data_IF_109424696188
#
_entry.id   IF_109424696188
#
_cell.length_a   1.000
_cell.length_b   1.000
_cell.length_c   1.000
_cell.angle_alpha   90.00
_cell.angle_beta   90.00
_cell.angle_gamma   90.00
#
_symmetry.space_group_name_H-M   'P 1'
#
loop_
_entity.id
_entity.type
_entity.pdbx_description
1 polymer ?
#
# COMPACT_ATOMS: atom_id res chain seq x y z
N UNK A 1 1.02 5.47 21.56
CA UNK A 1 2.08 6.09 21.30
C UNK A 1 3.71 5.47 20.64
N UNK A 2 3.94 6.58 19.46
CA UNK A 2 5.79 5.88 19.07
C UNK A 2 6.39 5.57 20.55
N UNK A 3 7.27 4.18 20.15
CA UNK A 3 8.12 4.35 20.58
C UNK A 3 9.74 4.22 20.37
N UNK A 4 9.24 4.34 18.90
CA UNK A 4 10.55 4.93 17.84
C UNK A 4 10.24 5.07 16.52
N UNK A 5 11.01 5.13 15.35
CA UNK A 5 11.51 5.68 14.24
C UNK A 5 11.80 4.65 13.56
N UNK A 6 11.63 5.14 11.64
CA UNK A 6 12.41 4.67 10.66
C UNK A 6 12.35 5.31 9.73
N UNK A 7 13.46 5.18 9.18
CA UNK A 7 13.65 5.88 8.24
C UNK A 7 14.41 5.37 6.69
N UNK A 8 13.95 5.15 5.63
CA UNK A 8 13.27 4.79 4.40
C UNK A 8 14.10 5.46 3.19
N UNK A 9 14.97 5.36 2.30
CA UNK A 9 15.46 6.45 1.48
C UNK A 9 15.50 5.14 0.01
N UNK A 10 14.49 6.53 -0.72
CA UNK A 10 14.25 5.98 -2.09
C UNK A 10 14.05 6.67 -2.76
N UNK A 11 14.07 7.06 -4.72
CA UNK A 11 14.07 7.65 -5.86
C UNK A 11 12.53 8.11 -5.62
N UNK A 12 11.97 7.71 -5.40
CA UNK A 12 10.11 8.29 -5.51
C UNK A 12 9.73 8.17 -3.84
N UNK A 13 8.54 8.50 -3.87
CA UNK A 13 7.76 8.89 -2.34
C UNK A 13 7.19 7.28 -2.34
N UNK A 14 6.74 6.73 -3.43
CA UNK A 14 5.98 5.26 -3.41
C UNK A 14 7.08 4.07 -2.66
N UNK A 15 8.58 4.33 -3.10
CA UNK A 15 9.64 3.60 -2.94
C UNK A 15 9.79 3.36 -1.38
N UNK A 16 10.70 5.02 -1.32
CA UNK A 16 10.17 5.31 0.53
C UNK A 16 9.11 4.86 1.86
N UNK A 17 8.15 4.88 0.95
CA UNK A 17 7.20 4.93 2.03
C UNK A 17 7.03 3.26 2.24
N UNK A 18 6.52 2.39 1.09
CA UNK A 18 6.25 1.43 1.36
C UNK A 18 8.04 0.19 1.93
N UNK A 19 8.77 0.78 1.75
CA UNK A 19 10.42 0.71 2.20
C UNK A 19 10.18 0.66 4.15
N UNK A 20 9.47 1.95 4.23
CA UNK A 20 9.78 2.70 5.76
C UNK A 20 8.18 1.74 5.98
N UNK A 21 7.36 1.51 5.78
CA UNK A 21 6.48 0.89 6.43
C UNK A 21 6.22 -0.75 6.93
N UNK A 22 8.03 -1.54 5.74
CA UNK A 22 8.24 -2.34 6.22
C UNK A 22 9.37 -2.46 7.28
N UNK A 23 9.80 -1.23 7.70
CA UNK A 23 10.60 -1.40 8.56
C UNK A 23 10.07 -1.09 9.82
N UNK A 24 8.30 -1.07 10.36
CA UNK A 24 8.39 -0.57 11.12
C UNK A 24 7.87 -1.78 12.06
N UNK A 25 7.46 -2.98 11.27
CA UNK A 25 7.38 -4.26 12.38
C UNK A 25 7.45 -5.79 10.83
N UNK A 26 8.12 -6.64 11.17
CA UNK A 26 8.20 -7.60 10.73
C UNK A 26 6.54 -8.28 9.54
N UNK A 27 6.32 -8.40 10.42
CA UNK A 27 4.23 -8.80 9.59
C UNK A 27 3.75 -7.15 8.73
N UNK A 28 4.73 -6.45 8.28
CA UNK A 28 3.91 -5.68 7.42
C UNK A 28 4.97 -5.42 6.39
N UNK A 29 3.90 -5.55 5.26
CA UNK A 29 4.48 -6.01 3.99
C UNK A 29 4.57 -4.48 2.95
N UNK A 30 4.26 -3.59 3.49
CA UNK A 30 4.45 -2.42 3.04
C UNK A 30 2.58 -1.43 2.96
N UNK A 31 2.73 -0.72 1.71
CA UNK A 31 1.11 -0.11 1.76
C UNK A 31 -0.04 -1.09 1.76
N UNK A 32 -0.37 -1.90 2.60
CA UNK A 32 -1.63 -2.97 2.14
C UNK A 32 -3.12 -2.19 3.20
N UNK A 33 -4.08 -2.42 2.09
CA UNK A 33 -5.11 -2.42 2.56
C UNK A 33 -5.96 -3.93 3.89
N UNK A 34 -6.51 -3.19 4.91
CA UNK A 34 -6.65 -3.88 6.04
C UNK A 34 -8.54 -3.94 6.17
N UNK A 35 -9.12 -5.01 6.14
CA UNK A 35 -10.51 -4.85 6.30
C UNK A 35 -10.97 -4.96 7.89
N UNK A 36 -9.88 -5.10 8.72
CA UNK A 36 -10.50 -5.30 10.22
C UNK A 36 -9.85 -4.05 10.58
N UNK A 37 -9.74 -2.91 9.93
CA UNK A 37 -10.17 -2.00 10.57
C UNK A 37 -10.79 -0.71 10.21
N UNK A 38 -11.93 -1.50 9.38
CA UNK A 38 -13.00 -0.81 9.35
C UNK A 38 -13.98 -1.89 8.62
N UNK A 39 -14.74 -2.59 9.43
CA UNK A 39 -16.11 -3.60 8.76
C UNK A 39 -17.09 -2.61 8.21
N UNK A 40 -17.58 -1.53 8.09
CA UNK A 40 -18.58 -0.71 8.49
C UNK A 40 -18.25 0.59 7.10
N UNK A 41 -18.87 1.31 6.45
CA UNK A 41 -18.60 2.83 5.51
C UNK A 41 -18.22 3.93 7.02
N UNK A 42 -19.13 3.61 7.64
CA UNK A 42 -19.09 4.65 8.84
C UNK A 42 -17.52 4.34 10.08
N UNK A 43 -17.52 2.72 10.37
CA UNK A 43 -15.85 2.75 10.87
C UNK A 43 -14.81 3.45 9.93
N UNK A 44 -15.49 3.23 8.72
CA UNK A 44 -13.87 4.00 7.76
C UNK A 44 -14.00 5.14 7.80
N UNK A 45 -15.07 5.88 7.78
CA UNK A 45 -15.10 7.38 7.73
C UNK A 45 -14.64 7.83 9.17
N UNK A 46 -14.59 7.00 10.27
CA UNK A 46 -13.87 7.45 11.75
C UNK A 46 -12.63 7.09 12.02
N UNK A 47 -11.81 5.50 11.24
CA UNK A 47 -10.69 5.44 11.34
C UNK A 47 -9.85 6.75 10.27
N UNK A 48 -10.45 7.31 9.38
CA UNK A 48 -10.11 8.37 8.63
C UNK A 48 -9.79 9.34 9.24
N UNK A 49 -10.64 9.58 9.98
CA UNK A 49 -10.81 11.46 10.50
C UNK A 49 -10.34 11.54 11.96
N UNK A 50 -10.40 10.08 12.85
CA UNK A 50 -9.69 10.35 13.90
C UNK A 50 -8.11 9.47 13.18
N UNK A 51 -7.19 10.28 13.45
CA UNK A 51 -5.45 9.69 13.38
C UNK A 51 -5.14 8.93 14.53
N UNK A 52 -4.80 7.59 13.81
CA UNK A 52 -4.78 6.38 14.68
C UNK A 52 -3.08 6.15 13.97
N UNK A 53 -2.27 5.10 14.44
CA UNK A 53 -1.67 4.39 14.44
C UNK A 53 -1.84 3.43 13.19
N UNK A 54 -2.94 3.00 12.81
CA UNK A 54 -3.70 1.76 11.73
C UNK A 54 -4.14 3.01 10.62
N UNK A 55 -4.02 4.28 10.40
CA UNK A 55 -4.81 4.90 9.89
C UNK A 55 -4.38 5.23 8.14
N UNK A 56 -3.06 4.67 8.30
CA UNK A 56 -2.42 4.70 6.54
C UNK A 56 -2.64 3.54 5.82
N UNK A 57 -3.22 1.83 6.72
CA UNK A 57 -4.03 1.11 6.23
C UNK A 57 -5.58 1.26 5.97
N UNK A 58 -6.41 1.86 6.63
CA UNK A 58 -7.52 2.55 6.61
C UNK A 58 -7.56 3.86 5.35
N UNK A 59 -6.64 4.24 4.79
CA UNK A 59 -6.46 4.76 3.42
C UNK A 59 -6.27 4.08 2.93
N UNK A 60 -5.33 2.49 2.78
CA UNK A 60 -5.43 1.98 1.72
C UNK A 60 -6.69 1.11 1.56
N UNK A 61 -6.99 0.61 2.46
CA UNK A 61 -8.67 0.15 2.42
C UNK A 61 -9.85 0.89 1.86
N UNK A 62 -9.59 2.13 1.49
CA UNK A 62 -10.25 3.17 1.28
C UNK A 62 -10.20 3.22 -0.13
N UNK A 63 -9.35 3.74 -1.02
CA UNK A 63 -8.61 3.72 -1.92
C UNK A 63 -9.10 1.97 -2.68
N UNK A 64 -8.88 0.95 -2.03
CA UNK A 64 -9.54 -0.03 -2.76
C UNK A 64 -10.94 -0.05 -2.59
N UNK A 65 -11.55 0.08 -2.04
CA UNK A 65 -13.25 0.01 -1.92
C UNK A 65 -13.54 1.31 -3.01
N UNK A 66 -12.43 1.92 -3.34
CA UNK A 66 -12.84 3.09 -4.90
C UNK A 66 -13.32 4.22 -4.23
N UNK A 67 -12.59 5.12 -2.98
CA UNK A 67 -13.36 6.44 -2.75
C UNK A 67 -12.09 7.12 -3.52
N UNK A 68 -12.82 8.33 -3.71
CA UNK A 68 -11.39 9.34 -4.14
C UNK A 68 -10.92 10.13 -3.16
N UNK A 69 -9.55 11.00 -3.99
CA UNK A 69 -8.73 11.44 -3.02
C UNK A 69 -9.26 12.23 -2.44
N UNK A 70 -10.57 13.43 -2.80
CA UNK A 70 -10.55 14.15 -2.56
C UNK A 70 -11.43 13.99 -1.24
N UNK A 71 -12.34 12.74 -1.28
CA UNK A 71 -12.99 12.31 -0.22
C UNK A 71 -11.90 11.97 1.11
N UNK A 72 -11.09 11.48 0.59
CA UNK A 72 -9.97 11.04 1.95
C UNK A 72 -9.15 12.19 2.56
N UNK A 73 -8.87 13.03 1.23
CA UNK A 73 -8.17 14.73 1.67
C UNK A 73 -9.65 15.05 2.53
N UNK A 74 -10.94 15.02 2.56
CA UNK A 74 -11.55 15.84 3.75
C UNK A 74 -11.82 15.30 4.80
N UNK A 75 -11.49 14.26 4.81
CA UNK A 75 -11.73 13.50 6.52
C UNK A 75 -9.90 13.41 6.63
N UNK A 76 -9.09 13.41 6.16
CA UNK A 76 -7.70 13.07 6.59
C UNK A 76 -7.10 14.76 7.19
N UNK A 77 -7.54 15.47 5.83
CA UNK A 77 -6.63 16.98 5.84
C UNK A 77 -4.91 16.34 5.33
N UNK A 78 -4.39 15.44 4.46
CA UNK A 78 -3.71 14.85 4.29
C UNK A 78 -3.50 15.39 2.99
N UNK A 79 -2.78 16.41 2.84
CA UNK A 79 -2.22 16.69 1.20
C UNK A 79 -2.30 16.10 -0.26
N UNK A 80 -3.40 16.49 -0.98
CA UNK A 80 -3.74 15.66 -2.41
C UNK A 80 -2.45 14.91 -2.71
N UNK A 81 -1.10 15.62 -2.33
CA UNK A 81 -0.33 14.89 -4.07
C UNK A 81 0.36 13.67 -3.06
N UNK A 82 0.46 13.49 -1.33
CA UNK A 82 0.30 12.28 -0.96
C UNK A 82 -0.53 11.22 -1.07
N UNK A 83 -1.94 11.40 -1.07
CA UNK A 83 -3.19 10.60 -1.33
C UNK A 83 -2.56 10.36 -2.76
N UNK A 84 -2.84 11.49 -3.84
CA UNK A 84 -2.40 10.33 -5.29
C UNK A 84 -1.12 9.54 -5.32
N UNK A 85 0.09 9.89 -4.61
CA UNK A 85 0.64 9.01 -4.81
C UNK A 85 0.75 7.49 -3.82
N UNK A 86 -0.24 7.49 -2.89
CA UNK A 86 -1.37 5.98 -2.28
C UNK A 86 -1.65 5.49 -3.22
N UNK A 87 -2.49 6.17 -3.50
CA UNK A 87 -3.63 5.63 -5.19
C UNK A 87 -2.69 4.91 -6.17
N UNK A 88 -1.75 5.99 -6.14
CA UNK A 88 -1.10 4.96 -7.39
C UNK A 88 -0.51 3.57 -6.94
N UNK A 89 0.27 3.61 -5.64
CA UNK A 89 0.23 1.95 -5.09
C UNK A 89 -1.12 1.00 -5.28
N UNK A 90 -2.13 1.81 -4.60
CA UNK A 90 -3.46 1.14 -4.75
C UNK A 90 -3.95 0.43 -6.29
N UNK A 91 -3.50 1.57 -6.86
CA UNK A 91 -3.65 1.29 -8.56
C UNK A 91 -2.72 -0.06 -9.11
N UNK A 92 -1.73 0.21 -8.93
CA UNK A 92 -0.14 -1.04 -9.28
C UNK A 92 -0.95 -2.50 -8.40
N UNK A 93 -1.57 -2.40 -7.03
CA UNK A 93 -1.63 -3.82 -6.67
C UNK A 93 -2.93 -3.98 -7.19
N UNK A 94 -3.71 -3.15 -7.66
CA UNK A 94 -5.44 -3.82 -8.78
C UNK A 94 -4.66 -4.29 -9.87
N UNK A 95 -4.28 -3.71 -10.73
CA UNK A 95 -3.35 -4.21 -12.10
C UNK A 95 -2.58 -5.61 -11.48
N UNK A 96 -1.80 -5.41 -10.57
CA UNK A 96 -0.71 -6.82 -10.14
C UNK A 96 -2.12 -8.08 -10.07
N UNK A 97 -2.99 -7.65 -9.13
CA UNK A 97 -4.02 -8.98 -8.95
C UNK A 97 -4.52 -9.80 -10.21
N UNK A 98 -4.55 -8.89 -11.28
CA UNK A 98 -5.06 -9.46 -12.40
C UNK A 98 -4.04 -10.62 -13.52
N UNK A 99 -2.79 -10.77 -13.19
CA UNK A 99 -1.76 -11.87 -13.06
C UNK A 99 -1.36 -12.72 -12.45
N UNK A 100 -0.76 -13.63 -13.28
CA UNK A 100 -0.43 -14.81 -12.16
C UNK A 100 1.39 -14.93 -12.47
N UNK A 101 2.10 -15.46 -11.65
CA UNK A 101 3.73 -15.42 -11.97
C UNK A 101 3.92 -15.53 -13.41
N UNK A 102 3.35 -16.52 -14.28
CA UNK A 102 3.49 -17.04 -15.57
C UNK A 102 3.00 -15.46 -16.63
N UNK A 103 2.50 -15.14 -16.43
CA UNK A 103 1.56 -14.19 -17.13
C UNK A 103 2.24 -12.20 -17.04
N UNK A 104 2.84 -12.22 -15.71
CA UNK A 104 3.32 -11.08 -15.60
C UNK A 104 4.41 -10.15 -16.28
N UNK A 105 3.92 -9.02 -17.01
CA UNK A 105 5.13 -8.89 -17.77
C UNK A 105 6.07 -8.24 -17.26
N UNK A 106 7.29 -8.52 -17.73
CA UNK A 106 8.54 -7.66 -17.23
C UNK A 106 8.25 -6.29 -16.78
N UNK A 107 8.08 -5.67 -17.89
CA UNK A 107 7.78 -3.91 -17.74
C UNK A 107 6.72 -3.57 -16.17
N UNK A 108 5.74 -4.44 -16.27
CA UNK A 108 4.89 -4.41 -15.09
C UNK A 108 5.88 -4.51 -13.79
N UNK A 109 6.32 -5.42 -13.84
CA UNK A 109 7.05 -5.88 -12.67
C UNK A 109 7.95 -4.95 -12.51
N UNK A 110 8.74 -4.41 -13.23
CA UNK A 110 9.88 -3.19 -13.11
C UNK A 110 9.25 -2.23 -12.35
N UNK A 111 8.20 -1.82 -13.03
CA UNK A 111 7.23 -0.73 -12.37
C UNK A 111 7.08 -0.86 -11.35
N UNK A 112 6.53 -1.95 -10.76
CA UNK A 112 5.76 -2.36 -9.48
C UNK A 112 7.14 -2.28 -8.37
N UNK A 113 7.95 -2.98 -8.75
CA UNK A 113 10.03 -2.86 -8.00
C UNK A 113 9.90 -1.18 -7.79
N UNK A 114 9.89 -0.45 -8.57
CA UNK A 114 10.20 1.10 -8.50
C UNK A 114 9.44 1.72 -7.62
N UNK A 115 8.24 0.72 -7.44
CA UNK A 115 7.08 1.83 -6.45
C UNK A 115 7.70 0.97 -5.47
N UNK A 116 8.44 0.14 -5.17
CA UNK A 116 8.44 -0.15 -3.51
C UNK A 116 7.84 -1.15 -3.43
N UNK A 117 7.40 -2.13 -4.18
CA UNK A 117 6.64 -3.47 -3.64
C UNK A 117 7.63 -4.89 -3.44
N UNK A 118 7.29 -4.79 -2.60
CA UNK A 118 8.17 -6.30 -2.06
C UNK A 118 8.36 -7.63 -2.50
N UNK A 119 9.11 -8.84 -2.97
CA UNK A 119 8.96 -9.92 -3.45
C UNK A 119 7.18 -10.67 -3.02
N UNK A 120 8.04 -10.25 -1.25
CA UNK A 120 6.28 -11.18 -0.78
C UNK A 120 4.96 -10.61 -0.78
N UNK A 121 4.75 -9.22 -1.09
CA UNK A 121 3.61 -8.48 -2.03
C UNK A 121 3.21 -9.31 -3.59
N UNK A 122 4.50 -8.87 -4.10
CA UNK A 122 4.35 -9.37 -5.46
C UNK A 122 3.53 -11.37 -5.38
N UNK A 123 4.34 -11.57 -4.62
CA UNK A 123 3.62 -13.27 -4.64
C UNK A 123 2.76 -13.70 -4.16
N UNK A 124 1.91 -12.61 -2.83
CA UNK A 124 0.96 -12.82 -2.72
C UNK A 124 -0.21 -12.37 -3.63
N UNK A 125 0.11 -11.52 -4.41
CA UNK A 125 -0.50 -11.21 -5.78
C UNK A 125 -0.68 -11.65 -6.81
N UNK A 126 0.20 -12.31 -7.03
CA UNK A 126 0.05 -13.17 -8.19
C UNK A 126 0.21 -14.85 -8.05
N UNK A 127 0.11 -15.32 -6.67
CA UNK A 127 -0.30 -16.69 -6.42
C UNK A 127 1.22 -17.23 -6.63
N UNK A 128 1.97 -16.85 -6.01
CA UNK A 128 3.59 -17.60 -6.03
C UNK A 128 4.34 -17.50 -4.89
N UNK A 129 5.32 -18.49 -4.84
CA UNK A 129 6.35 -18.15 -3.46
C UNK A 129 7.01 -17.33 -3.76
N UNK A 130 7.62 -16.36 -2.81
CA UNK A 130 8.22 -15.14 -2.67
C UNK A 130 9.49 -15.28 -3.49
N UNK A 131 10.26 -16.74 -3.17
CA UNK A 131 11.56 -17.29 -3.94
C UNK A 131 11.47 -16.97 -4.79
N UNK A 132 10.46 -17.43 -5.77
CA UNK A 132 9.76 -17.70 -6.97
C UNK A 132 10.05 -16.29 -7.85
N UNK A 133 9.43 -15.45 -7.20
CA UNK A 133 9.13 -13.85 -7.50
C UNK A 133 10.73 -13.49 -7.32
N UNK A 134 11.48 -13.54 -6.80
CA UNK A 134 13.09 -13.30 -6.89
C UNK A 134 13.93 -13.67 -7.85
N UNK A 135 13.52 -14.62 -8.24
CA UNK A 135 14.13 -15.42 -9.39
C UNK A 135 13.79 -14.57 -10.91
N UNK A 136 12.89 -14.06 -11.42
CA UNK A 136 12.79 -13.71 -11.94
C UNK A 136 12.96 -12.20 -12.59
#
# INVERSE_FOLDING_TARGET
KSVGEVMAIGRTFEESLQKALRMTDPIIEGFEPNEFVAETEDDLVRSLAVASDTRIYAIAEALKRGWTVDRIHQLTSIDPWFLWKLKRISDMRAILSEYSKDTLPAATLLQAKKSGFSDRQLGLLVGSPELDIRAL
#
